data_IF_292380461010
#
_entry.id   IF_292380461010
#
_cell.length_a   1.000
_cell.length_b   1.000
_cell.length_c   1.000
_cell.angle_alpha   90.00
_cell.angle_beta   90.00
_cell.angle_gamma   90.00
#
_symmetry.space_group_name_H-M   'P 1'
#
loop_
_entity.id
_entity.type
_entity.pdbx_description
1 polymer ?
#
# COMPACT_ATOMS: atom_id res chain seq x y z
N UNK A 1 -14.32 -0.65 -16.70
CA UNK A 1 -13.68 -1.28 -17.48
C UNK A 1 -13.86 -1.04 -19.14
N UNK A 2 -13.36 -1.37 -20.18
CA UNK A 2 -13.41 -0.83 -21.78
C UNK A 2 -12.31 -2.01 -22.36
N UNK A 3 -12.98 -1.87 -23.72
CA UNK A 3 -12.04 -2.83 -24.38
C UNK A 3 -10.89 -2.21 -24.89
N UNK A 4 -11.06 -0.89 -24.76
CA UNK A 4 -9.27 -0.20 -25.10
C UNK A 4 -9.32 0.87 -24.33
N UNK A 5 -7.77 1.19 -24.09
CA UNK A 5 -7.16 2.30 -23.14
C UNK A 5 -7.77 3.55 -23.41
N UNK A 6 -7.45 3.82 -24.90
CA UNK A 6 -8.25 5.13 -24.88
C UNK A 6 -10.08 5.24 -24.71
N UNK A 7 -10.63 4.25 -24.62
CA UNK A 7 -12.20 4.55 -23.79
C UNK A 7 -11.71 4.09 -22.65
N UNK A 8 -11.19 3.59 -22.03
CA UNK A 8 -10.91 3.47 -20.13
C UNK A 8 -10.50 4.73 -20.02
N UNK A 9 -10.14 5.59 -20.49
CA UNK A 9 -9.71 7.26 -20.22
C UNK A 9 -10.74 7.99 -20.55
N UNK A 10 -11.48 7.84 -21.50
CA UNK A 10 -12.92 8.90 -21.27
C UNK A 10 -13.77 8.20 -20.40
N UNK A 11 -14.26 6.85 -20.07
CA UNK A 11 -14.78 6.29 -19.30
C UNK A 11 -14.84 6.90 -17.71
N UNK A 12 -12.73 7.34 -17.50
CA UNK A 12 -12.67 7.37 -16.04
C UNK A 12 -13.49 9.06 -15.70
N UNK A 13 -13.33 9.78 -16.97
CA UNK A 13 -14.08 11.29 -17.09
C UNK A 13 -15.50 11.25 -16.42
N UNK A 14 -16.13 10.36 -17.22
CA UNK A 14 -17.98 10.12 -16.90
C UNK A 14 -18.19 9.38 -15.61
N UNK A 15 -17.12 9.20 -14.60
CA UNK A 15 -17.28 8.62 -13.20
C UNK A 15 -17.84 10.00 -12.37
N UNK A 16 -18.78 9.90 -12.04
CA UNK A 16 -19.25 10.91 -10.81
C UNK A 16 -18.92 10.03 -9.73
N UNK A 17 -18.17 10.05 -8.56
CA UNK A 17 -17.88 10.10 -7.63
C UNK A 17 -18.85 10.95 -6.25
N UNK A 18 -19.42 10.30 -5.48
CA UNK A 18 -20.06 11.18 -4.39
C UNK A 18 -19.61 11.08 -3.32
N UNK A 19 -19.48 11.40 -2.34
CA UNK A 19 -18.97 11.33 -0.52
C UNK A 19 -19.97 11.49 -0.09
N UNK A 20 -20.34 10.90 0.89
CA UNK A 20 -21.28 10.45 2.03
C UNK A 20 -20.31 11.10 3.40
N UNK A 21 -21.09 11.10 4.52
CA UNK A 21 -20.65 11.56 6.10
C UNK A 21 -19.16 12.07 5.55
N UNK A 22 -18.70 13.21 5.12
CA UNK A 22 -17.46 13.58 4.93
C UNK A 22 -16.99 14.12 6.68
N UNK A 23 -15.79 13.22 7.09
CA UNK A 23 -15.56 14.04 8.72
C UNK A 23 -13.91 15.12 7.69
N UNK A 24 -13.97 16.35 8.97
CA UNK A 24 -12.20 17.17 8.53
C UNK A 24 -11.32 16.21 7.77
N UNK A 25 -10.42 16.71 6.86
CA UNK A 25 -9.03 15.99 6.63
C UNK A 25 -8.35 16.09 7.83
N UNK A 26 -7.49 15.58 7.66
CA UNK A 26 -6.28 15.60 8.56
C UNK A 26 -5.62 14.55 7.74
N UNK A 27 -4.31 16.15 7.38
CA UNK A 27 -3.05 15.33 6.12
C UNK A 27 -1.89 16.17 6.64
N UNK A 28 -1.59 16.36 7.82
CA UNK A 28 -0.58 17.26 8.14
C UNK A 28 -0.25 16.05 9.88
N UNK A 29 1.13 15.64 10.01
CA UNK A 29 1.87 14.95 11.18
C UNK A 29 1.41 15.60 12.15
N UNK A 30 1.37 17.00 12.03
CA UNK A 30 0.90 17.61 13.45
C UNK A 30 -0.53 18.00 13.84
N UNK A 31 -1.31 17.83 13.06
CA UNK A 31 -2.73 17.40 12.75
C UNK A 31 -3.31 16.41 13.10
N UNK A 32 -2.79 14.96 12.65
CA UNK A 32 -2.62 13.96 13.46
C UNK A 32 -2.62 13.22 15.38
N UNK A 33 -1.19 14.20 15.35
CA UNK A 33 -0.48 14.12 16.79
C UNK A 33 -1.48 14.73 17.59
N UNK A 34 -2.61 15.99 17.29
CA UNK A 34 -3.32 16.37 17.79
C UNK A 34 -4.71 15.95 17.76
N UNK A 35 -4.93 15.10 17.74
CA UNK A 35 -6.08 13.88 17.09
C UNK A 35 -5.86 12.65 17.74
N UNK A 36 -5.77 12.70 19.58
CA UNK A 36 -5.46 11.45 20.26
C UNK A 36 -6.37 10.02 19.22
N UNK A 37 -7.59 10.19 18.68
CA UNK A 37 -8.53 8.97 18.56
C UNK A 37 -7.83 8.54 17.05
N UNK A 38 -6.74 9.11 16.79
CA UNK A 38 -6.21 9.04 15.60
C UNK A 38 -4.18 8.52 15.72
N UNK A 39 -4.11 8.38 16.98
CA UNK A 39 -3.01 7.69 17.66
C UNK A 39 -3.21 6.28 17.89
N UNK A 40 -2.18 5.22 16.91
CA UNK A 40 -1.92 4.26 17.39
C UNK A 40 -1.21 3.83 17.95
N UNK A 41 -1.20 3.52 19.04
CA UNK A 41 -0.16 2.99 20.13
C UNK A 41 0.51 1.61 19.95
N UNK A 42 -0.24 0.69 19.18
CA UNK A 42 -0.23 -0.57 18.87
C UNK A 42 -0.13 -1.00 17.40
N UNK A 43 1.44 -1.55 17.13
CA UNK A 43 1.54 -1.99 15.73
C UNK A 43 0.68 -2.95 15.48
N UNK A 44 0.25 -3.52 14.26
CA UNK A 44 -0.19 -4.99 14.28
C UNK A 44 0.71 -5.89 14.54
N UNK A 45 0.60 -6.83 15.15
CA UNK A 45 1.50 -7.98 15.81
C UNK A 45 1.69 -8.61 14.34
N UNK A 46 0.92 -8.79 13.02
CA UNK A 46 0.97 -9.12 12.14
C UNK A 46 2.77 -8.70 11.28
N UNK A 47 3.01 -7.52 11.76
CA UNK A 47 4.14 -7.17 10.98
C UNK A 47 5.44 -7.50 12.27
N UNK A 48 5.60 -8.58 13.12
CA UNK A 48 6.36 -8.94 13.88
C UNK A 48 7.30 -8.00 14.97
N UNK A 49 6.34 -6.70 14.04
CA UNK A 49 7.12 -5.33 14.72
C UNK A 49 6.66 -4.81 15.87
N UNK A 50 7.16 -5.37 17.19
CA UNK A 50 6.53 -4.47 19.08
C UNK A 50 7.95 -3.61 18.88
N UNK A 51 7.41 -2.83 18.81
CA UNK A 51 7.91 -1.56 19.36
C UNK A 51 8.36 -2.08 20.82
N UNK A 52 10.15 -2.67 20.84
CA UNK A 52 10.39 -2.72 22.02
C UNK A 52 11.09 -1.08 22.58
N UNK A 53 10.84 -1.04 24.06
CA UNK A 53 11.27 0.08 24.21
C UNK A 53 12.77 -0.49 24.44
N UNK A 54 13.80 0.21 24.31
CA UNK A 54 15.17 0.10 24.66
C UNK A 54 15.80 1.24 25.16
N UNK A 55 15.56 1.02 26.40
CA UNK A 55 16.13 2.51 27.28
C UNK A 55 17.56 2.11 27.89
N UNK A 56 18.48 2.50 27.76
CA UNK A 56 19.92 2.60 27.96
C UNK A 56 20.12 4.10 28.95
N UNK A 57 20.22 4.19 30.10
CA UNK A 57 20.55 5.38 30.54
C UNK A 57 19.50 5.64 31.58
N UNK A 58 19.07 7.38 31.57
CA UNK A 58 18.32 8.05 31.89
C UNK A 58 18.80 9.21 31.64
N UNK A 59 17.58 10.10 30.87
CA UNK A 59 18.42 11.40 30.03
C UNK A 59 18.09 12.64 30.97
N UNK A 60 16.45 11.96 31.41
CA UNK A 60 16.22 13.44 32.68
C UNK A 60 16.80 13.10 33.84
N UNK A 61 16.74 12.18 34.52
CA UNK A 61 18.22 12.51 35.58
C UNK A 61 19.67 13.30 35.49
N UNK A 62 20.11 12.54 33.71
CA UNK A 62 21.39 13.84 33.53
C UNK A 62 21.44 14.82 32.79
N UNK A 63 20.17 15.49 32.61
CA UNK A 63 19.78 16.56 32.52
C UNK A 63 19.69 17.72 33.45
N UNK A 64 19.59 16.86 34.79
CA UNK A 64 19.17 17.86 36.32
C UNK A 64 21.21 17.96 36.83
N UNK A 65 21.65 17.43 36.26
CA UNK A 65 23.30 17.80 36.88
C UNK A 65 23.82 19.37 36.45
N UNK A 66 24.45 19.59 37.37
CA UNK A 66 24.96 20.78 37.19
C UNK A 66 26.34 20.87 36.27
N UNK A 67 26.42 21.87 35.36
CA UNK A 67 27.53 22.17 34.53
C UNK A 67 26.89 21.44 32.54
N UNK A 68 25.80 21.00 32.35
CA UNK A 68 25.16 20.42 31.18
C UNK A 68 24.11 21.96 31.03
N UNK A 69 24.47 21.99 29.26
CA UNK A 69 24.03 23.08 28.90
C UNK A 69 23.06 21.99 27.73
N UNK A 70 21.86 22.39 28.03
CA UNK A 70 20.87 21.75 27.13
C UNK A 70 20.59 22.46 25.82
N UNK A 71 20.66 21.90 25.08
CA UNK A 71 20.26 22.94 23.69
C UNK A 71 19.02 21.66 22.85
N UNK A 72 17.66 22.80 22.50
CA UNK A 72 16.54 22.42 21.69
C UNK A 72 16.45 22.58 20.38
N UNK A 73 16.20 21.83 19.52
CA UNK A 73 16.09 22.26 18.28
C UNK A 73 14.95 21.06 17.64
N UNK A 74 14.25 21.74 16.73
CA UNK A 74 13.17 21.27 15.81
C UNK A 74 13.93 20.98 14.38
N UNK A 75 13.56 19.65 13.61
CA UNK A 75 13.98 19.93 12.38
C UNK A 75 12.66 18.59 11.82
N UNK A 76 11.76 19.76 10.99
CA UNK A 76 10.83 18.95 9.96
C UNK A 76 11.60 18.41 8.55
N UNK A 77 11.16 17.58 8.57
CA UNK A 77 11.11 16.47 7.41
C UNK A 77 9.84 16.20 6.64
N UNK A 78 10.25 16.75 5.14
CA UNK A 78 9.04 16.19 4.38
C UNK A 78 8.77 14.97 3.92
N UNK A 79 7.69 14.95 3.63
CA UNK A 79 7.33 13.37 2.63
C UNK A 79 7.95 13.34 1.37
N UNK A 80 8.64 12.01 1.52
CA UNK A 80 9.31 11.94 -0.14
C UNK A 80 8.21 10.81 -0.92
N UNK A 81 8.21 10.94 -2.03
CA UNK A 81 7.84 9.70 -2.54
C UNK A 81 8.79 8.78 -3.27
N UNK A 82 8.61 7.61 -3.62
CA UNK A 82 9.54 6.74 -4.17
C UNK A 82 10.25 6.89 -5.55
N UNK A 83 9.14 7.72 -6.02
CA UNK A 83 9.37 8.15 -7.36
C UNK A 83 10.30 6.85 -8.34
N UNK A 84 9.49 6.01 -8.71
CA UNK A 84 10.20 5.04 -9.76
C UNK A 84 9.55 5.24 -11.09
N UNK A 85 10.24 4.68 -11.90
CA UNK A 85 10.08 5.12 -13.35
C UNK A 85 8.77 4.48 -13.87
N UNK A 86 8.80 2.90 -13.47
CA UNK A 86 7.76 2.05 -14.15
C UNK A 86 6.41 2.12 -12.95
N UNK A 87 5.70 2.92 -13.45
CA UNK A 87 4.20 2.78 -12.45
C UNK A 87 3.85 1.34 -12.11
N UNK A 88 2.59 1.59 -11.02
CA UNK A 88 2.34 0.12 -10.58
C UNK A 88 0.94 -0.41 -12.27
N UNK A 89 1.04 -1.55 -12.37
CA UNK A 89 0.39 -2.38 -13.08
C UNK A 89 0.49 -3.29 -13.13
N UNK A 90 -0.88 -4.09 -13.15
CA UNK A 90 -1.08 -5.82 -13.36
C UNK A 90 -1.78 -6.10 -14.29
N UNK A 91 -1.67 -7.24 -14.98
CA UNK A 91 -2.15 -7.93 -16.13
C UNK A 91 -3.10 -9.77 -15.41
N UNK A 92 -4.46 -9.70 -15.48
CA UNK A 92 -4.70 -10.71 -14.72
C UNK A 92 -5.47 -11.78 -15.92
N UNK A 93 -5.05 -12.86 -16.50
CA UNK A 93 -5.85 -13.45 -16.86
C UNK A 93 -6.81 -14.75 -16.70
N UNK A 94 -7.96 -15.30 -16.88
CA UNK A 94 -8.31 -16.35 -16.37
C UNK A 94 -8.22 -17.70 -16.59
N UNK A 95 -7.79 -18.68 -16.74
CA UNK A 95 -7.43 -20.41 -16.78
C UNK A 95 -8.85 -21.12 -16.50
N UNK A 96 -8.39 -21.95 -17.07
CA UNK A 96 -9.40 -23.08 -16.66
C UNK A 96 -9.51 -23.50 -14.72
N UNK A 97 -10.53 -24.55 -15.26
CA UNK A 97 -10.27 -24.85 -12.92
C UNK A 97 -10.16 -23.43 -12.27
N UNK A 98 -11.10 -22.47 -12.51
CA UNK A 98 -10.81 -21.40 -11.24
C UNK A 98 -9.39 -21.18 -10.99
N UNK A 99 -8.28 -21.42 -11.86
CA UNK A 99 -7.34 -20.77 -11.59
C UNK A 99 -7.38 -19.02 -12.48
N UNK A 100 -6.56 -18.17 -12.20
CA UNK A 100 -5.66 -16.96 -12.70
C UNK A 100 -4.22 -17.43 -13.30
N UNK A 101 -4.09 -16.28 -14.08
CA UNK A 101 -2.47 -16.08 -13.96
C UNK A 101 -2.47 -14.70 -13.59
N UNK A 102 -1.49 -13.94 -13.18
CA UNK A 102 -1.45 -12.57 -12.79
C UNK A 102 -0.06 -11.90 -12.84
N UNK A 103 0.05 -11.22 -13.43
CA UNK A 103 1.59 -10.56 -13.25
C UNK A 103 1.24 -9.16 -13.07
N UNK A 104 1.87 -8.54 -12.15
CA UNK A 104 1.91 -7.30 -11.27
C UNK A 104 3.67 -7.23 -10.83
N UNK A 105 3.48 -5.65 -11.10
CA UNK A 105 4.50 -5.17 -10.23
C UNK A 105 4.63 -4.38 -8.88
N UNK A 106 5.21 -5.95 -8.05
CA UNK A 106 4.98 -6.11 -6.67
C UNK A 106 6.41 -6.54 -6.37
N UNK A 107 6.64 -6.30 -5.03
CA UNK A 107 8.02 -6.07 -4.48
C UNK A 107 7.24 -7.59 -3.42
N UNK A 108 6.69 -8.33 -3.10
CA UNK A 108 6.23 -8.67 -2.36
C UNK A 108 4.95 -9.85 -2.60
N UNK A 109 5.14 -10.57 -3.52
CA UNK A 109 4.84 -11.72 -4.43
C UNK A 109 3.87 -12.48 -3.38
N UNK A 110 3.95 -12.74 -2.33
CA UNK A 110 3.73 -14.53 -1.65
C UNK A 110 2.50 -13.77 -0.74
N UNK A 111 2.51 -12.52 -0.32
CA UNK A 111 1.82 -11.55 0.58
C UNK A 111 0.86 -10.95 -0.86
N UNK A 112 1.01 -10.53 -1.95
CA UNK A 112 0.04 -9.75 -3.09
C UNK A 112 -0.72 -11.46 -3.44
N UNK A 113 -0.10 -12.55 -4.01
CA UNK A 113 -0.90 -13.72 -3.80
C UNK A 113 -1.90 -14.27 -2.56
N UNK A 114 -1.45 -13.87 -1.57
CA UNK A 114 -2.26 -14.56 -0.64
C UNK A 114 -3.63 -13.48 -0.38
N UNK A 115 -3.42 -12.38 -0.49
CA UNK A 115 -4.23 -11.03 -0.78
C UNK A 115 -5.45 -11.43 -1.90
N UNK A 116 -4.78 -11.78 -3.27
CA UNK A 116 -5.50 -12.10 -3.76
C UNK A 116 -6.26 -13.27 -4.09
N UNK A 117 -5.99 -14.27 -3.42
CA UNK A 117 -6.74 -15.77 -2.73
C UNK A 117 -7.66 -15.05 -1.97
N UNK A 118 -7.77 -14.53 -0.88
CA UNK A 118 -8.53 -14.19 0.15
C UNK A 118 -9.51 -13.34 -0.60
N UNK A 119 -9.19 -12.61 -1.78
CA UNK A 119 -10.37 -11.32 -2.32
C UNK A 119 -11.22 -12.17 -2.95
N UNK A 120 -10.34 -13.20 -3.72
CA UNK A 120 -11.50 -13.73 -4.62
C UNK A 120 -12.02 -15.53 -3.91
N UNK A 121 -11.76 -15.68 -3.15
CA UNK A 121 -12.43 -16.97 -2.42
C UNK A 121 -12.12 -18.17 -2.89
N UNK A 122 -10.59 -17.88 -3.46
CA UNK A 122 -10.23 -19.08 -3.75
C UNK A 122 -8.93 -19.93 -3.83
N UNK A 123 -7.99 -21.08 -3.67
CA UNK A 123 -7.17 -21.60 -2.86
C UNK A 123 -5.71 -20.70 -3.46
N UNK A 124 -4.89 -20.60 -2.95
CA UNK A 124 -3.65 -19.38 -3.13
C UNK A 124 -2.74 -20.29 -4.34
N UNK A 125 -2.56 -21.75 -4.55
CA UNK A 125 -2.40 -22.18 -5.07
C UNK A 125 -2.91 -22.34 -6.71
N UNK A 126 -4.32 -21.87 -6.87
CA UNK A 126 -4.64 -21.55 -8.07
C UNK A 126 -3.89 -20.38 -8.76
N UNK A 127 -3.22 -18.96 -8.09
CA UNK A 127 -2.83 -18.33 -8.75
C UNK A 127 -1.25 -18.53 -9.09
N UNK A 128 -1.35 -18.24 -10.51
CA UNK A 128 -0.20 -18.18 -10.78
C UNK A 128 0.17 -16.85 -11.04
N UNK A 129 1.32 -16.49 -10.40
CA UNK A 129 1.92 -15.26 -10.36
C UNK A 129 3.42 -15.25 -10.60
N UNK A 130 3.16 -14.23 -11.47
CA UNK A 130 4.82 -13.91 -11.87
C UNK A 130 5.05 -12.16 -11.63
N UNK A 131 6.39 -11.80 -11.39
CA UNK A 131 7.11 -10.80 -11.29
C UNK A 131 8.24 -11.16 -12.16
N UNK A 132 8.24 -10.27 -13.31
CA UNK A 132 9.44 -10.71 -14.64
C UNK A 132 10.62 -10.02 -13.87
N UNK A 133 10.81 -8.58 -14.19
CA UNK A 133 11.19 -7.91 -13.67
C UNK A 133 10.71 -6.20 -12.65
N UNK A 134 11.17 -5.25 -12.24
CA UNK A 134 10.90 -4.18 -11.62
C UNK A 134 11.72 -3.09 -11.99
N UNK A 135 11.31 -1.98 -12.42
CA UNK A 135 11.31 -0.83 -12.88
C UNK A 135 11.50 0.28 -12.11
N UNK A 136 11.79 0.11 -10.48
CA UNK A 136 12.47 0.22 -9.47
C UNK A 136 11.03 0.13 -8.72
N UNK A 137 11.30 0.26 -7.02
CA UNK A 137 9.86 0.12 -6.64
C UNK A 137 10.64 0.48 -4.82
N UNK A 138 11.57 0.87 -4.54
CA UNK A 138 12.16 1.19 -2.99
C UNK A 138 11.23 1.71 -2.13
N UNK A 139 10.49 0.39 -1.88
CA UNK A 139 9.22 -0.03 -0.45
C UNK A 139 7.87 0.42 -1.35
N UNK A 140 7.94 0.97 -1.88
CA UNK A 140 6.37 2.01 -2.56
C UNK A 140 5.91 0.77 -3.67
N UNK A 141 6.29 -0.66 -4.06
CA UNK A 141 5.89 -1.31 -4.86
C UNK A 141 5.11 -2.94 -3.97
N UNK A 142 5.85 -2.46 -2.13
CA UNK A 142 5.20 -3.49 -1.53
C UNK A 142 3.51 -3.51 -1.54
N UNK A 143 2.92 -3.20 -0.50
CA UNK A 143 1.68 -2.66 -0.38
C UNK A 143 1.09 -2.44 -1.45
N UNK A 144 1.42 -1.23 -2.05
CA UNK A 144 0.34 -0.20 -2.88
C UNK A 144 0.42 -1.17 -4.24
N UNK A 145 0.59 -2.52 -4.44
CA UNK A 145 0.81 -3.25 -6.17
C UNK A 145 -0.15 -4.04 -5.26
N UNK A 146 -0.78 -4.36 -4.22
CA UNK A 146 -1.57 -5.24 -3.88
C UNK A 146 -3.05 -5.20 -4.23
N UNK A 147 -3.14 -3.68 -3.88
CA UNK A 147 -4.74 -3.24 -4.53
C UNK A 147 -4.86 -3.66 -5.95
N UNK A 148 -3.47 -2.84 -6.50
CA UNK A 148 -3.82 -2.60 -8.15
C UNK A 148 -4.04 -4.67 -8.91
N UNK A 149 -3.13 -5.49 -7.85
CA UNK A 149 -3.39 -7.04 -7.89
C UNK A 149 -4.95 -7.54 -7.53
N UNK A 150 -5.41 -6.82 -6.75
CA UNK A 150 -6.91 -7.80 -6.20
C UNK A 150 -7.85 -6.84 -7.11
N UNK A 151 -7.61 -5.92 -7.30
CA UNK A 151 -8.52 -4.80 -8.44
C UNK A 151 -8.50 -5.70 -9.73
N UNK A 152 -7.34 -5.88 -10.62
CA UNK A 152 -7.48 -6.30 -11.44
C UNK A 152 -7.58 -7.90 -11.61
N UNK A 153 -7.33 -8.52 -10.21
CA UNK A 153 -8.19 -10.02 -10.49
C UNK A 153 -9.68 -10.29 -10.32
N UNK A 154 -9.93 -9.38 -9.68
CA UNK A 154 -11.92 -9.40 -9.27
C UNK A 154 -12.27 -8.73 -10.70
N UNK A 155 -11.76 -7.97 -11.61
CA UNK A 155 -12.24 -7.19 -13.03
C UNK A 155 -12.41 -8.29 -13.77
N UNK A 156 -10.94 -9.31 -14.17
CA UNK A 156 -10.87 -10.21 -14.66
C UNK A 156 -11.75 -11.81 -14.45
N UNK A 157 -11.75 -11.91 -13.47
CA UNK A 157 -12.71 -13.05 -12.59
C UNK A 157 -14.00 -12.41 -12.96
N UNK A 158 -14.54 -10.91 -12.76
CA UNK A 158 -16.01 -10.96 -12.80
C UNK A 158 -16.40 -10.77 -14.58
N UNK A 159 -15.31 -11.01 -15.28
CA UNK A 159 -15.66 -10.83 -16.74
C UNK A 159 -15.31 -12.08 -17.53
N UNK A 160 -14.56 -12.59 -16.67
CA UNK A 160 -14.13 -14.13 -17.53
C UNK A 160 -13.06 -13.48 -18.87
N UNK A 161 -12.76 -12.87 -19.24
CA UNK A 161 -11.72 -12.35 -19.77
C UNK A 161 -10.00 -11.78 -18.66
N UNK A 162 -8.89 -11.78 -19.88
CA UNK A 162 -8.15 -10.87 -19.64
C UNK A 162 -8.49 -9.47 -19.07
N UNK A 163 -7.78 -8.69 -18.00
CA UNK A 163 -7.75 -7.73 -17.86
C UNK A 163 -6.07 -6.98 -17.67
N UNK A 164 -6.38 -5.75 -17.60
CA UNK A 164 -4.76 -4.91 -17.66
C UNK A 164 -5.34 -4.00 -16.78
N UNK A 165 -4.76 -3.51 -15.84
CA UNK A 165 -4.83 -2.40 -14.76
C UNK A 165 -3.59 -1.53 -14.86
N UNK A 166 -2.96 -0.06 -15.11
CA UNK A 166 -1.69 0.20 -14.78
C UNK A 166 -2.33 2.13 -14.48
N UNK A 167 -1.63 2.58 -13.86
CA UNK A 167 -1.31 4.15 -14.12
C UNK A 167 -0.42 4.73 -15.20
#
# INVERSE_FOLDING_TARGET
MADTKELALEAVQLVKVTYKNKKPLVTTLRDGMADESRQTTTFPEFWGYCPKQVKVGDSAEEEKKEGLTTIEGELELGSQYHYYMETLSAVCRPKEDKQIQLWVTSQWMDFTQSLVASTLGIPKNHIDMEVKRLGGGYGGKCTPAMWIACATAVASWKVNKPVRYGF
#
